data_IF_331711230650
#
_entry.id   IF_331711230650
#
_cell.length_a   1.000
_cell.length_b   1.000
_cell.length_c   1.000
_cell.angle_alpha   90.00
_cell.angle_beta   90.00
_cell.angle_gamma   90.00
#
_symmetry.space_group_name_H-M   'P 1'
#
loop_
_entity.id
_entity.type
_entity.pdbx_description
1 polymer ?
#
# COMPACT_ATOMS: atom_id res chain seq x y z
N UNK A 1 5.29 12.16 13.77
CA UNK A 1 4.37 11.83 12.71
C UNK A 1 4.71 10.48 12.15
N UNK A 2 5.83 10.92 11.53
CA UNK A 2 6.21 10.13 10.47
C UNK A 2 7.09 8.84 11.24
N UNK A 3 7.46 8.33 12.28
CA UNK A 3 8.18 7.94 13.06
C UNK A 3 7.15 6.82 13.73
N UNK A 4 6.04 7.12 13.92
CA UNK A 4 4.76 6.42 13.86
C UNK A 4 4.19 5.50 12.75
N UNK A 5 4.21 6.54 11.58
CA UNK A 5 4.36 5.77 10.02
C UNK A 5 5.37 4.73 9.60
N UNK A 6 6.74 4.63 9.99
CA UNK A 6 7.72 3.76 9.96
C UNK A 6 7.89 2.69 11.00
N UNK A 7 6.99 2.77 12.12
CA UNK A 7 7.07 1.67 13.13
C UNK A 7 5.49 0.87 12.66
N UNK A 8 4.74 1.30 12.09
CA UNK A 8 3.16 0.75 11.41
C UNK A 8 3.91 -0.12 10.40
N UNK A 9 4.82 0.32 8.90
CA UNK A 9 4.98 -0.02 7.75
C UNK A 9 5.26 -1.46 7.86
N UNK A 10 6.29 -1.90 8.76
CA UNK A 10 6.77 -3.26 8.93
C UNK A 10 5.71 -4.02 9.27
N UNK A 11 4.99 -4.01 10.12
CA UNK A 11 3.86 -4.54 10.74
C UNK A 11 2.69 -4.82 9.97
N UNK A 12 2.45 -3.55 9.26
CA UNK A 12 1.04 -3.58 8.14
C UNK A 12 1.78 -4.78 6.81
N UNK A 13 3.16 -4.85 6.61
CA UNK A 13 3.55 -6.12 5.60
C UNK A 13 3.39 -7.60 6.27
N UNK A 14 3.71 -7.80 7.32
CA UNK A 14 4.02 -8.62 8.24
C UNK A 14 2.38 -9.16 8.22
N UNK A 15 1.03 -8.27 8.55
CA UNK A 15 -0.16 -8.18 8.72
C UNK A 15 -0.54 -8.79 7.00
N UNK A 16 0.04 -8.49 6.19
CA UNK A 16 -0.25 -8.60 4.32
C UNK A 16 0.24 -10.23 4.59
N UNK A 17 0.87 -10.92 5.17
CA UNK A 17 1.58 -12.06 4.88
C UNK A 17 0.37 -13.17 5.68
N UNK A 18 -0.49 -13.26 6.62
CA UNK A 18 -1.32 -13.38 7.55
C UNK A 18 -2.65 -13.08 7.09
N UNK A 19 -3.12 -12.52 6.19
CA UNK A 19 -4.29 -12.13 5.24
C UNK A 19 -3.93 -13.21 3.72
N UNK A 20 -3.47 -13.28 2.83
CA UNK A 20 -2.55 -14.02 1.84
C UNK A 20 -2.69 -15.75 2.60
N UNK A 21 -2.09 -16.15 3.98
CA UNK A 21 -2.50 -17.00 4.57
C UNK A 21 -3.29 -17.92 4.65
N UNK A 22 -4.38 -16.59 5.33
CA UNK A 22 -5.91 -17.12 4.97
C UNK A 22 -6.63 -17.31 3.71
N UNK A 23 -5.93 -16.98 3.09
CA UNK A 23 -6.69 -16.78 1.30
C UNK A 23 -6.57 -18.13 0.85
N UNK A 24 -5.56 -18.39 1.60
CA UNK A 24 -4.73 -19.56 0.75
C UNK A 24 -5.20 -21.29 1.76
N UNK A 25 -5.95 -20.71 2.78
CA UNK A 25 -6.71 -22.17 3.42
C UNK A 25 -8.07 -21.85 2.99
N UNK A 26 -8.72 -21.03 2.41
CA UNK A 26 -9.75 -20.56 2.34
C UNK A 26 -10.54 -21.78 1.22
N UNK A 27 -10.07 -22.44 0.05
CA UNK A 27 -10.74 -23.45 -0.43
C UNK A 27 -10.35 -24.72 -0.16
N UNK A 28 -9.74 -25.07 1.47
CA UNK A 28 -9.72 -26.00 1.74
C UNK A 28 -10.94 -26.21 3.09
N UNK A 29 -11.11 -24.85 3.21
CA UNK A 29 -12.48 -24.68 4.32
C UNK A 29 -13.66 -24.65 3.61
N UNK A 30 -13.83 -23.94 2.59
CA UNK A 30 -15.19 -24.57 1.80
C UNK A 30 -15.40 -26.05 1.24
N UNK A 31 -15.64 -26.56 2.08
CA UNK A 31 -16.11 -27.87 1.63
C UNK A 31 -17.47 -28.15 0.51
N UNK A 32 -17.21 -28.31 -0.93
CA UNK A 32 -18.55 -28.19 -1.20
C UNK A 32 -19.29 -29.30 -0.99
N UNK A 33 -20.02 -29.47 -0.08
CA UNK A 33 -20.93 -30.55 -0.38
C UNK A 33 -21.81 -30.48 -0.73
N UNK A 34 -22.57 -31.52 -1.28
CA UNK A 34 -23.40 -31.39 -2.38
C UNK A 34 -24.05 -30.37 -3.33
N UNK A 35 -23.28 -29.31 -3.56
CA UNK A 35 -23.67 -28.17 -4.69
C UNK A 35 -24.48 -27.15 -3.74
N UNK A 36 -24.39 -27.60 -2.36
CA UNK A 36 -24.66 -26.25 -1.00
C UNK A 36 -22.95 -25.33 -0.56
N UNK A 37 -22.92 -24.22 -1.22
CA UNK A 37 -22.11 -23.52 -1.08
C UNK A 37 -21.88 -23.63 0.85
N UNK A 38 -22.21 -23.87 1.67
CA UNK A 38 -21.76 -23.77 2.96
C UNK A 38 -20.23 -23.34 3.88
N UNK A 39 -20.44 -22.16 3.44
CA UNK A 39 -19.34 -21.60 4.66
C UNK A 39 -19.64 -21.17 5.87
N UNK A 40 -18.65 -22.04 6.50
CA UNK A 40 -18.91 -21.77 8.18
C UNK A 40 -18.94 -20.45 8.87
N UNK A 41 -19.52 -20.20 9.51
CA UNK A 41 -20.26 -18.58 10.24
C UNK A 41 -18.59 -17.79 10.99
N UNK A 42 -18.19 -19.48 11.44
CA UNK A 42 -16.45 -18.54 11.76
C UNK A 42 -15.44 -17.82 10.59
N UNK A 43 -15.69 -18.85 9.69
CA UNK A 43 -14.69 -18.02 7.96
C UNK A 43 -14.83 -16.96 8.14
N UNK A 44 -16.48 -16.06 7.92
CA UNK A 44 -16.69 -14.86 7.97
C UNK A 44 -16.22 -13.86 9.28
N UNK A 45 -16.50 -14.39 10.83
CA UNK A 45 -15.76 -13.69 11.78
C UNK A 45 -14.67 -13.94 11.56
N UNK A 46 -13.61 -14.31 11.42
CA UNK A 46 -12.47 -14.35 11.60
C UNK A 46 -11.59 -13.40 10.14
N UNK A 47 -12.23 -13.30 8.48
CA UNK A 47 -12.27 -12.57 7.59
C UNK A 47 -12.82 -11.54 8.19
N UNK A 48 -13.41 -11.29 8.41
CA UNK A 48 -14.51 -9.85 9.01
C UNK A 48 -13.11 -8.79 10.12
N UNK A 49 -12.58 -9.43 11.20
CA UNK A 49 -12.11 -9.27 11.88
C UNK A 49 -10.20 -9.03 11.45
N UNK A 50 -9.67 -9.78 10.82
CA UNK A 50 -8.41 -9.44 9.86
C UNK A 50 -8.85 -8.24 9.15
N UNK A 51 -9.81 -7.90 8.62
CA UNK A 51 -10.24 -7.28 7.30
C UNK A 51 -9.93 -6.01 8.09
N UNK A 52 -10.78 -5.62 9.36
CA UNK A 52 -10.70 -4.40 10.39
C UNK A 52 -9.77 -4.26 10.84
N UNK A 53 -8.63 -4.87 11.35
CA UNK A 53 -7.39 -4.16 11.64
C UNK A 53 -6.99 -3.76 10.66
N UNK A 54 -6.46 -4.65 9.28
CA UNK A 54 -5.89 -4.17 8.06
C UNK A 54 -6.43 -2.63 7.93
N UNK A 55 -7.77 -2.60 7.79
CA UNK A 55 -8.87 -1.03 7.44
C UNK A 55 -7.95 0.21 8.37
N UNK A 56 -8.38 -0.64 10.12
CA UNK A 56 -7.68 0.44 11.19
C UNK A 56 -6.18 0.90 11.16
N UNK A 57 -5.30 -0.01 11.01
CA UNK A 57 -4.14 -0.03 10.29
C UNK A 57 -3.56 1.04 9.33
N UNK A 58 -4.14 1.04 8.10
CA UNK A 58 -4.44 1.67 6.81
C UNK A 58 -4.93 3.36 7.71
N UNK A 59 -6.03 3.54 8.18
CA UNK A 59 -6.19 4.64 8.21
C UNK A 59 -5.19 5.11 9.69
N UNK A 60 -5.14 4.68 10.49
CA UNK A 60 -3.85 5.30 11.29
C UNK A 60 -2.27 5.56 10.15
N UNK A 61 -2.18 4.93 9.55
CA UNK A 61 -0.97 5.17 8.49
C UNK A 61 -1.25 6.54 7.63
N UNK A 62 -2.76 6.77 7.37
CA UNK A 62 -2.91 8.12 6.51
C UNK A 62 -2.89 9.21 7.54
N UNK A 63 -3.75 8.58 8.48
CA UNK A 63 -3.63 10.22 9.51
C UNK A 63 -2.25 10.89 9.82
N UNK A 64 -1.55 9.72 10.07
CA UNK A 64 -0.09 10.36 10.42
C UNK A 64 0.63 10.78 9.38
N UNK A 65 0.45 10.66 7.62
CA UNK A 65 0.79 11.42 6.72
C UNK A 65 0.22 12.23 6.38
N UNK A 66 -0.88 12.91 6.78
CA UNK A 66 -1.81 13.80 6.79
C UNK A 66 -1.02 14.72 7.45
N UNK A 67 -1.00 14.06 8.79
CA UNK A 67 -0.45 15.14 9.96
C UNK A 67 0.71 15.25 9.56
N UNK A 68 1.79 14.85 8.94
CA UNK A 68 3.09 15.18 8.19
C UNK A 68 3.27 16.49 7.09
N UNK A 69 2.41 16.46 6.32
CA UNK A 69 1.96 17.44 4.76
C UNK A 69 1.49 18.42 5.48
N UNK A 70 0.40 18.58 6.73
CA UNK A 70 -0.11 19.80 7.76
C UNK A 70 1.37 20.27 7.95
N UNK A 71 2.44 19.91 8.54
CA UNK A 71 3.56 20.09 8.86
C UNK A 71 4.51 20.97 8.37
N UNK A 72 4.48 20.37 6.67
CA UNK A 72 5.13 20.58 5.94
C UNK A 72 4.71 21.98 5.53
N UNK A 73 4.01 22.03 5.19
CA UNK A 73 2.84 23.17 4.16
C UNK A 73 3.33 24.61 4.66
N UNK A 74 3.57 25.28 4.22
CA UNK A 74 3.93 26.62 4.37
C UNK A 74 2.52 27.56 4.90
N UNK A 75 1.90 27.98 5.99
CA UNK A 75 0.40 28.70 5.69
C UNK A 75 0.76 29.97 5.14
N UNK A 76 1.62 30.30 4.30
CA UNK A 76 0.93 31.02 3.54
C UNK A 76 0.02 30.92 2.03
N UNK A 77 0.72 29.82 1.82
CA UNK A 77 0.31 28.88 0.23
C UNK A 77 -0.37 27.59 0.89
N UNK A 78 -0.50 27.10 2.01
CA UNK A 78 -1.04 25.91 2.77
C UNK A 78 -2.22 25.24 1.77
N UNK A 79 -3.20 25.73 1.34
CA UNK A 79 -4.08 25.09 0.50
C UNK A 79 -3.42 24.61 -0.71
N UNK A 80 -2.48 25.63 -1.28
CA UNK A 80 -1.78 25.36 -2.72
C UNK A 80 -1.02 24.07 -2.50
N UNK A 81 -0.26 23.77 -1.20
CA UNK A 81 0.11 22.80 -0.68
C UNK A 81 -0.26 21.56 -0.81
N UNK A 82 -1.57 21.60 0.13
CA UNK A 82 -2.34 20.59 0.28
C UNK A 82 -2.54 19.94 -0.76
N UNK A 83 -3.11 20.59 -1.72
CA UNK A 83 -3.99 20.23 -2.77
C UNK A 83 -2.83 19.18 -3.63
N UNK A 84 -1.53 19.63 -3.45
CA UNK A 84 -0.96 18.97 -4.38
C UNK A 84 -0.11 18.18 -3.54
N UNK A 85 -0.12 17.78 -2.49
CA UNK A 85 0.07 16.39 -1.71
C UNK A 85 -1.00 15.39 -1.91
N UNK A 86 -2.33 15.79 -1.55
CA UNK A 86 -3.61 15.46 -2.04
C UNK A 86 -3.06 14.68 -3.31
N UNK A 87 -2.98 15.58 -4.67
CA UNK A 87 -2.87 15.36 -5.92
C UNK A 87 -2.08 13.61 -5.99
N UNK A 88 -0.89 14.09 -5.19
CA UNK A 88 0.38 12.89 -5.57
C UNK A 88 0.26 11.51 -5.03
N UNK A 89 -0.76 12.19 -2.99
CA UNK A 89 -1.25 10.61 -2.52
C UNK A 89 -2.19 10.09 -3.52
N UNK A 90 -3.26 10.82 -4.34
CA UNK A 90 -4.11 9.73 -5.44
C UNK A 90 -3.47 9.01 -6.27
N UNK A 91 -2.73 9.60 -7.17
CA UNK A 91 -1.58 9.05 -8.02
C UNK A 91 -0.97 7.73 -7.44
N UNK A 92 -0.26 7.99 -6.28
CA UNK A 92 0.78 6.98 -5.54
C UNK A 92 -0.72 5.98 -4.71
N UNK A 93 -1.95 6.33 -5.01
CA UNK A 93 -2.82 4.93 -4.90
C UNK A 93 -3.16 4.30 -5.80
N UNK A 94 -3.68 5.24 -7.20
CA UNK A 94 -3.83 4.27 -8.18
C UNK A 94 -3.23 3.66 -9.61
N UNK A 95 -1.64 4.18 -9.59
CA UNK A 95 -0.48 3.79 -10.21
C UNK A 95 -0.34 2.16 -9.75
N UNK A 96 0.28 1.84 -8.42
CA UNK A 96 0.56 0.91 -7.75
C UNK A 96 -0.61 -0.08 -7.82
N UNK A 97 -2.03 -0.08 -7.78
CA UNK A 97 -3.16 -1.02 -8.04
C UNK A 97 -3.92 -1.03 -9.39
N UNK A 98 -2.95 -0.68 -10.32
CA UNK A 98 -3.26 -0.98 -11.74
C UNK A 98 -1.78 -1.90 -11.93
N UNK A 99 -0.63 -1.46 -11.77
CA UNK A 99 0.29 -2.01 -12.16
C UNK A 99 0.00 -3.35 -11.22
N UNK A 100 -0.15 -3.54 -10.24
CA UNK A 100 -0.05 -4.82 -9.54
C UNK A 100 -1.46 -5.92 -9.98
N UNK A 101 -2.74 -5.17 -10.60
CA UNK A 101 -3.19 -6.31 -11.32
C UNK A 101 -2.78 -6.72 -12.53
N UNK A 102 -2.12 -5.66 -13.53
CA UNK A 102 -1.25 -6.35 -14.97
C UNK A 102 -0.40 -7.38 -14.51
N UNK A 103 -0.08 -6.98 -13.62
CA UNK A 103 1.39 -7.77 -13.07
C UNK A 103 0.63 -9.34 -12.49
N UNK A 104 -0.33 -9.38 -12.24
CA UNK A 104 -1.18 -10.76 -11.74
C UNK A 104 -1.55 -11.56 -12.91
N UNK A 105 -1.92 -11.08 -13.78
CA UNK A 105 -2.49 -10.99 -15.33
C UNK A 105 -1.08 -11.71 -15.71
N UNK A 106 -0.21 -10.74 -16.23
CA UNK A 106 1.21 -11.73 -16.77
C UNK A 106 1.29 -12.74 -15.99
N UNK A 107 1.59 -12.94 -14.83
CA UNK A 107 2.03 -13.92 -13.97
C UNK A 107 1.32 -14.99 -13.23
N UNK A 108 0.03 -14.87 -14.11
CA UNK A 108 -1.20 -16.22 -14.08
C UNK A 108 -0.86 -17.25 -14.79
N UNK A 109 -0.72 -18.51 -14.53
CA UNK A 109 -0.43 -19.37 -15.55
C UNK A 109 -2.01 -20.24 -15.92
N UNK A 110 -2.16 -20.79 -17.06
CA UNK A 110 -3.70 -21.29 -17.08
C UNK A 110 -2.70 -23.06 -17.96
N UNK A 111 -3.26 -23.98 -17.28
CA UNK A 111 -3.60 -24.96 -18.48
C UNK A 111 -4.88 -25.57 -18.86
N UNK A 112 -4.57 -26.32 -19.97
CA UNK A 112 -5.67 -27.19 -20.37
C UNK A 112 -5.99 -28.63 -19.63
N UNK A 113 -6.62 -29.01 -19.57
CA UNK A 113 -7.45 -30.55 -18.89
C UNK A 113 -6.15 -31.77 -19.71
N UNK A 114 -6.75 -31.32 -21.04
CA UNK A 114 -6.51 -32.86 -21.93
C UNK A 114 -5.20 -32.70 -22.60
N UNK A 115 -4.58 -30.93 -22.64
CA UNK A 115 -3.17 -31.24 -23.37
C UNK A 115 -2.44 -29.90 -22.12
N UNK A 116 -1.41 -30.45 -21.92
CA UNK A 116 -0.69 -30.18 -21.12
C UNK A 116 0.48 -29.08 -21.87
N UNK A 117 0.43 -28.67 -23.58
CA UNK A 117 1.25 -27.49 -23.67
C UNK A 117 0.25 -26.10 -24.54
N UNK A 118 -0.97 -26.97 -24.13
CA UNK A 118 -1.87 -25.24 -24.36
C UNK A 118 -2.37 -24.44 -23.06
N UNK A 119 -1.64 -23.48 -23.30
CA UNK A 119 -1.24 -22.69 -21.79
C UNK A 119 -2.31 -21.69 -21.83
N UNK A 120 -3.68 -21.98 -22.76
CA UNK A 120 -5.01 -21.21 -22.48
C UNK A 120 -4.62 -19.48 -22.32
N UNK A 121 -3.41 -19.30 -22.95
CA UNK A 121 -3.30 -17.84 -22.60
C UNK A 121 -4.05 -16.94 -23.90
N UNK A 122 -3.90 -17.67 -24.98
CA UNK A 122 -4.92 -16.66 -26.06
C UNK A 122 -6.71 -16.81 -26.15
N UNK A 123 -7.66 -16.60 -26.34
CA UNK A 123 -8.63 -16.55 -26.52
C UNK A 123 -8.83 -17.95 -27.82
N UNK A 124 -7.61 -18.06 -28.80
CA UNK A 124 -7.97 -19.09 -29.56
C UNK A 124 -7.08 -20.76 -28.70
N UNK A 125 -6.20 -20.52 -28.19
CA UNK A 125 -5.79 -21.54 -27.54
C UNK A 125 -6.93 -22.07 -26.52
N UNK A 126 -7.88 -20.63 -25.78
CA UNK A 126 -9.14 -20.97 -24.75
C UNK A 126 -9.96 -22.09 -25.72
N UNK A 127 -10.12 -21.69 -27.06
CA UNK A 127 -11.40 -22.20 -27.91
C UNK A 127 -10.90 -23.71 -28.19
N UNK A 128 -9.67 -24.06 -28.19
CA UNK A 128 -9.13 -25.07 -29.29
C UNK A 128 -9.06 -26.15 -28.31
N UNK A 129 -9.34 -25.94 -26.78
CA UNK A 129 -9.12 -26.50 -25.36
C UNK A 129 -10.39 -26.82 -25.11
N UNK A 130 -11.59 -26.06 -25.11
CA UNK A 130 -12.53 -26.33 -25.18
C UNK A 130 -13.66 -27.14 -26.29
N UNK A 131 -13.16 -26.81 -27.31
CA UNK A 131 -13.66 -27.98 -28.52
C UNK A 131 -13.17 -29.24 -28.86
N UNK A 132 -11.69 -29.44 -27.92
CA UNK A 132 -11.57 -31.09 -27.40
C UNK A 132 -11.62 -31.47 -26.30
N UNK A 133 -13.29 -30.64 -25.80
CA UNK A 133 -13.61 -31.03 -24.59
C UNK A 133 -12.90 -31.05 -23.28
N UNK A 134 -11.98 -30.30 -23.53
CA UNK A 134 -11.07 -30.46 -22.18
C UNK A 134 -11.64 -28.88 -21.56
N UNK A 135 -11.40 -28.20 -20.00
CA UNK A 135 -11.49 -26.94 -19.10
C UNK A 135 -10.22 -26.74 -19.20
N UNK A 136 -10.04 -25.24 -19.58
CA UNK A 136 -8.75 -24.07 -19.00
C UNK A 136 -8.75 -24.23 -17.79
N UNK A 137 -8.01 -25.07 -16.38
CA UNK A 137 -8.18 -24.48 -15.26
C UNK A 137 -6.64 -23.50 -15.02
N UNK A 138 -6.92 -22.96 -13.68
CA UNK A 138 -5.69 -21.89 -13.40
C UNK A 138 -4.50 -22.76 -12.59
N UNK A 139 -3.40 -23.59 -13.08
CA UNK A 139 -2.19 -24.28 -12.66
C UNK A 139 -1.09 -23.40 -11.32
N UNK A 140 -0.92 -21.78 -12.21
CA UNK A 140 -0.37 -21.18 -10.88
C UNK A 140 -1.32 -19.99 -10.92
N UNK A 141 -1.82 -19.43 -9.73
CA UNK A 141 -2.20 -18.21 -9.51
C UNK A 141 -1.32 -17.20 -9.10
N UNK A 142 -1.49 -15.97 -10.16
CA UNK A 142 -0.29 -15.11 -10.00
C UNK A 142 -0.63 -14.48 -8.93
N UNK A 143 -1.71 -14.18 -8.63
CA UNK A 143 -2.16 -13.78 -7.07
C UNK A 143 -0.90 -13.59 -6.10
N UNK A 144 -0.44 -14.80 -5.46
CA UNK A 144 0.41 -15.35 -4.41
C UNK A 144 1.80 -15.07 -5.03
N UNK A 145 2.38 -15.30 -5.70
CA UNK A 145 3.68 -14.72 -6.65
C UNK A 145 3.89 -12.91 -6.62
N UNK A 146 2.77 -12.22 -6.97
CA UNK A 146 2.45 -10.90 -7.02
C UNK A 146 2.60 -10.69 -5.66
N UNK A 147 2.06 -10.90 -4.97
CA UNK A 147 1.87 -10.39 -3.33
C UNK A 147 3.39 -10.61 -2.39
N UNK A 148 4.15 -11.91 -3.15
CA UNK A 148 5.38 -12.26 -2.67
C UNK A 148 6.57 -10.87 -3.12
N UNK A 149 6.73 -11.30 -4.26
CA UNK A 149 7.23 -10.10 -5.11
C UNK A 149 7.00 -8.21 -4.48
N UNK A 150 5.70 -7.79 -4.54
CA UNK A 150 5.04 -6.26 -3.86
C UNK A 150 5.85 -6.23 -2.58
N UNK A 151 5.91 -7.70 -1.59
CA UNK A 151 6.37 -7.73 -0.19
C UNK A 151 7.44 -7.42 -0.12
N UNK A 152 8.44 -7.85 -1.04
CA UNK A 152 9.64 -8.07 -0.91
C UNK A 152 10.01 -6.03 -1.75
N UNK A 153 9.77 -5.83 -2.54
CA UNK A 153 9.69 -4.64 -3.03
C UNK A 153 9.04 -3.26 -1.70
N UNK A 154 8.41 -3.72 -1.12
CA UNK A 154 8.06 -3.03 0.26
C UNK A 154 9.12 -2.82 1.36
N UNK A 155 9.63 -3.85 1.60
CA UNK A 155 10.71 -3.86 2.74
C UNK A 155 11.96 -3.55 1.92
N UNK A 156 12.37 -3.29 0.74
CA UNK A 156 13.61 -2.83 0.52
C UNK A 156 13.09 -1.63 0.48
N UNK A 157 11.42 -1.12 -0.11
CA UNK A 157 11.82 0.68 -0.11
C UNK A 157 11.71 0.96 1.57
N UNK A 158 11.40 0.71 2.22
CA UNK A 158 11.49 0.54 3.88
C UNK A 158 13.11 0.87 3.95
N UNK A 159 13.55 -0.03 3.96
CA UNK A 159 15.17 -0.19 4.32
C UNK A 159 15.49 1.19 3.82
N UNK A 160 15.12 1.68 2.58
CA UNK A 160 16.25 2.34 2.04
C UNK A 160 15.34 3.98 2.48
N UNK A 161 14.33 3.79 2.19
CA UNK A 161 13.61 5.38 2.69
C UNK A 161 13.50 5.77 4.16
N UNK A 162 13.56 5.03 5.32
CA UNK A 162 13.53 4.98 6.66
C UNK A 162 14.33 6.17 7.20
N UNK A 163 15.53 5.78 6.80
CA UNK A 163 16.60 7.05 7.06
C UNK A 163 16.35 8.22 6.71
N UNK A 164 16.32 8.53 5.34
CA UNK A 164 15.84 9.70 4.41
C UNK A 164 14.37 10.44 5.16
N UNK A 165 13.31 9.47 5.56
CA UNK A 165 12.22 10.20 6.12
C UNK A 165 12.48 10.42 7.70
N UNK A 166 13.64 9.69 8.55
CA UNK A 166 13.74 10.19 9.77
C UNK A 166 14.71 11.55 9.54
N UNK A 167 15.64 11.77 8.64
CA UNK A 167 15.76 13.13 8.23
C UNK A 167 15.34 14.38 8.22
N UNK A 168 14.27 13.71 7.54
CA UNK A 168 13.20 14.88 6.80
C UNK A 168 12.52 15.61 8.53
N UNK A 169 11.86 15.00 9.50
CA UNK A 169 11.31 14.68 10.01
C UNK A 169 12.21 15.53 11.25
N UNK A 170 13.18 15.69 11.13
CA UNK A 170 14.19 16.18 12.09
C UNK A 170 14.33 17.58 11.64
N UNK A 171 14.41 17.95 10.00
CA UNK A 171 14.21 19.55 10.32
C UNK A 171 13.19 19.85 10.43
N UNK A 172 13.57 21.06 10.92
CA UNK A 172 12.78 22.55 11.93
C UNK A 172 11.67 23.10 10.61
N UNK A 173 10.70 23.54 11.23
CA UNK A 173 9.54 23.81 10.30
C UNK A 173 9.85 25.33 9.44
N UNK A 174 11.16 25.80 9.99
CA UNK A 174 11.59 26.97 9.30
C UNK A 174 12.53 26.52 8.17
N UNK A 175 13.13 25.65 8.05
CA UNK A 175 13.43 25.27 6.20
C UNK A 175 12.22 24.53 4.87
N UNK A 176 11.03 24.80 6.03
CA UNK A 176 9.99 24.36 4.90
C UNK A 176 9.37 25.46 4.57
N UNK A 177 9.78 27.14 5.18
CA UNK A 177 9.34 28.25 4.52
C UNK A 177 9.63 29.09 3.25
N UNK A 178 9.22 29.80 2.68
CA UNK A 178 9.57 30.12 1.36
C UNK A 178 10.17 31.40 1.61
N UNK A 179 9.55 32.15 2.83
CA UNK A 179 10.39 33.51 3.65
C UNK A 179 10.53 32.94 5.51
N UNK A 180 11.92 32.89 5.60
CA UNK A 180 12.13 32.97 6.89
C UNK A 180 11.55 34.22 8.21
N UNK A 181 10.68 34.37 8.58
CA UNK A 181 10.78 35.62 9.48
C UNK A 181 12.31 36.08 9.38
N UNK A 182 12.82 37.39 9.00
CA UNK A 182 13.94 38.34 9.34
C UNK A 182 13.41 38.53 10.90
N UNK A 183 13.58 37.86 11.90
CA UNK A 183 13.98 37.73 13.26
C UNK A 183 14.95 36.69 14.08
N UNK A 184 16.64 37.28 13.72
CA UNK A 184 17.41 36.47 15.01
C UNK A 184 19.04 37.07 14.60
N UNK A 185 18.46 38.48 13.82
CA UNK A 185 20.19 39.60 13.57
C UNK A 185 20.38 40.86 14.35
N UNK A 186 18.94 41.39 14.56
CA UNK A 186 19.30 42.80 15.22
C UNK A 186 18.27 42.98 16.12
N UNK A 187 18.37 42.36 17.25
CA UNK A 187 17.89 42.68 18.49
C UNK A 187 19.41 42.70 20.04
N UNK A 188 20.41 42.94 19.69
CA UNK A 188 21.66 42.52 20.54
C UNK A 188 22.63 44.41 20.44
N UNK A 189 21.59 45.02 21.70
CA UNK A 189 22.54 46.76 22.27
C UNK A 189 22.10 47.56 20.98
N UNK A 190 20.57 48.29 21.88
CA UNK A 190 21.12 49.79 21.69
C UNK A 190 20.52 50.06 23.23
N UNK A 191 21.53 50.95 24.01
CA UNK A 191 21.34 51.05 25.06
C UNK A 191 20.29 53.16 25.05
N UNK A 192 19.18 52.61 25.90
CA UNK A 192 18.42 53.68 25.97
C UNK A 192 19.25 55.19 26.57
N UNK A 193 19.73 55.63 26.08
CA UNK A 193 20.00 57.08 26.21
C UNK A 193 18.53 57.71 26.67
N UNK A 194 18.16 57.96 28.22
CA UNK A 194 16.80 58.76 28.60
C UNK A 194 17.72 59.87 28.49
N UNK A 195 17.12 61.27 27.82
CA UNK A 195 17.29 62.55 27.71
C UNK A 195 17.06 62.86 29.61
N UNK A 196 17.66 63.89 30.09
CA UNK A 196 17.78 64.73 30.88
C UNK A 196 18.81 65.99 30.86
#
# INVERSE_FOLDING_TARGET
>A
PMSYYLKMTPIRLVWGIVYVTLIYFTPSLIHLDNAEVSVPVYYYLTLGFVYFINDMLSFLMLLTLFSFFYQISDSRFGGTYMTLFNTLYFLGWFLPNTLVLKLVDITTFSKCSNDAQNLCSTPNLTSMCNKNGGSCSVYVDGYYITIAVCTVIGFVWYCVFKNTLKRYQTLSRTHWMVYAKPSDIDEVHEPCIASS
#
